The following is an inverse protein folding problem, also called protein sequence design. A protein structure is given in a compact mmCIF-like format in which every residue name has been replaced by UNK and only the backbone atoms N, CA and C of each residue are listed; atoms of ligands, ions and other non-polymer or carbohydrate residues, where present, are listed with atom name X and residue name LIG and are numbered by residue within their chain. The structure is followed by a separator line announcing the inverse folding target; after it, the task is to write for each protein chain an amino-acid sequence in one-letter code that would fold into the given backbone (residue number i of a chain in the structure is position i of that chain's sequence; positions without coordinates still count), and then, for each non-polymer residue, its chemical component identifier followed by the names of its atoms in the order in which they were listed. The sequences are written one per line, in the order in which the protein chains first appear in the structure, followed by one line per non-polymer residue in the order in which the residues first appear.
data_IF_727490530055
#
_entry.id   IF_727490530055
#
_cell.length_a   1.000
_cell.length_b   1.000
_cell.length_c   1.000
_cell.angle_alpha   90.00
_cell.angle_beta   90.00
_cell.angle_gamma   90.00
#
_symmetry.space_group_name_H-M   'P 1'
#
loop_
_entity.id
_entity.type
_entity.pdbx_description
1 polymer ?
#
# COMPACT_ATOMS: atom_id res chain seq x y z
N UNK A 1 -24.97 -16.44 -23.76
CA UNK A 1 -24.39 -16.39 -22.32
C UNK A 1 -25.62 -15.35 -21.42
N UNK A 2 -25.88 -15.39 -20.51
CA UNK A 2 -26.69 -14.66 -20.39
C UNK A 2 -26.40 -13.34 -20.34
N UNK A 3 -27.18 -12.42 -20.07
CA UNK A 3 -26.90 -10.91 -20.15
C UNK A 3 -27.92 -9.83 -19.43
N UNK A 4 -27.26 -9.39 -18.35
CA UNK A 4 -27.65 -8.07 -17.50
C UNK A 4 -28.42 -7.05 -17.94
N UNK A 5 -29.30 -6.70 -17.81
CA UNK A 5 -29.61 -5.11 -18.85
C UNK A 5 -29.58 -4.28 -17.48
N UNK A 6 -28.84 -3.32 -16.99
CA UNK A 6 -29.23 -2.05 -16.09
C UNK A 6 -29.61 -0.75 -16.84
N UNK A 7 -30.86 -0.02 -15.63
CA UNK A 7 -31.03 0.48 -16.23
C UNK A 7 -30.25 1.84 -16.55
N UNK A 8 -30.55 3.25 -17.55
CA UNK A 8 -29.87 4.10 -17.44
C UNK A 8 -29.58 5.22 -16.30
N UNK A 9 -28.94 5.67 -15.89
CA UNK A 9 -29.04 6.65 -14.41
C UNK A 9 -28.28 7.85 -14.60
N UNK A 10 -28.80 8.78 -14.46
CA UNK A 10 -27.69 9.90 -14.10
C UNK A 10 -26.71 9.54 -12.96
N UNK A 11 -25.14 9.86 -12.99
CA UNK A 11 -24.13 9.72 -11.97
C UNK A 11 -23.56 11.05 -11.64
N UNK A 12 -23.45 11.67 -10.34
CA UNK A 12 -22.78 13.05 -10.33
C UNK A 12 -21.26 12.49 -10.66
N UNK A 13 -20.56 13.45 -11.29
CA UNK A 13 -18.81 13.10 -11.31
C UNK A 13 -18.52 13.96 -9.73
N UNK A 14 -17.76 13.14 -9.01
CA UNK A 14 -17.88 13.75 -7.71
C UNK A 14 -15.90 14.30 -7.70
N UNK A 15 -15.16 13.66 -8.31
CA UNK A 15 -13.93 14.35 -8.75
C UNK A 15 -13.27 14.08 -10.44
N UNK A 16 -12.50 14.38 -10.54
CA UNK A 16 -11.53 14.11 -11.97
C UNK A 16 -10.50 13.95 -12.10
N UNK A 17 -9.04 13.00 -12.07
CA UNK A 17 -7.45 12.95 -12.38
C UNK A 17 -7.01 12.26 -13.27
N UNK A 18 -5.91 12.38 -13.68
CA UNK A 18 -5.66 11.61 -14.32
C UNK A 18 -5.33 9.74 -13.90
N UNK A 19 -5.14 9.64 -12.47
CA UNK A 19 -4.94 8.34 -12.44
C UNK A 19 -5.87 7.91 -11.17
N UNK A 20 -6.67 7.07 -11.27
CA UNK A 20 -8.75 6.98 -10.30
C UNK A 20 -7.73 5.18 -9.84
N UNK A 21 -7.12 5.16 -8.61
CA UNK A 21 -7.00 3.83 -7.93
C UNK A 21 -7.83 3.69 -7.39
N UNK A 22 -8.35 2.42 -6.95
CA UNK A 22 -9.73 1.58 -6.32
C UNK A 22 -9.00 0.69 -5.01
N UNK A 23 -8.94 1.15 -3.75
CA UNK A 23 -8.47 0.70 -2.39
C UNK A 23 -6.97 0.85 -2.32
N UNK A 24 -6.99 1.00 -1.15
CA UNK A 24 -5.50 1.70 -0.55
C UNK A 24 -4.80 0.59 0.49
N UNK A 25 -5.15 -0.42 -0.24
CA UNK A 25 -4.16 -1.21 0.38
C UNK A 25 -2.59 -1.56 -0.25
N UNK A 26 -1.61 -2.60 0.11
CA UNK A 26 -0.23 -2.16 -0.09
C UNK A 26 -0.06 -2.05 -1.82
N UNK A 27 -0.90 -2.40 -2.78
CA UNK A 27 -0.26 -2.11 -3.77
C UNK A 27 -1.17 -0.82 -4.32
N UNK A 28 -2.25 -0.60 -3.78
CA UNK A 28 -3.25 0.76 -4.33
C UNK A 28 -2.61 1.93 -3.68
N UNK A 29 -1.76 2.45 -2.19
CA UNK A 29 -1.24 3.18 -2.07
C UNK A 29 0.22 3.48 -2.78
N UNK A 30 1.22 2.18 -2.42
CA UNK A 30 2.39 1.77 -3.78
C UNK A 30 2.09 2.66 -5.05
N UNK A 31 0.89 2.10 -5.99
CA UNK A 31 0.35 2.63 -7.13
C UNK A 31 0.41 4.43 -7.14
N UNK A 32 -0.59 4.57 -5.81
CA UNK A 32 -0.98 5.92 -5.74
C UNK A 32 0.49 7.47 -5.43
N UNK A 33 1.44 6.32 -4.85
CA UNK A 33 2.59 7.46 -4.34
C UNK A 33 3.50 7.23 -5.73
N UNK A 34 3.59 6.06 -6.45
CA UNK A 34 4.76 6.32 -7.92
C UNK A 34 3.93 7.17 -9.29
N UNK A 35 2.51 6.81 -9.16
CA UNK A 35 1.91 7.75 -9.98
C UNK A 35 2.24 9.55 -9.75
N UNK A 36 1.95 9.56 -8.52
CA UNK A 36 1.92 11.04 -7.91
C UNK A 36 3.00 11.57 -8.40
N UNK A 37 4.32 10.94 -7.80
CA UNK A 37 5.55 11.43 -8.42
C UNK A 37 6.43 11.25 -9.30
N UNK A 38 5.82 10.53 -10.39
CA UNK A 38 5.67 10.79 -12.27
C UNK A 38 4.60 12.32 -12.15
N UNK A 39 4.05 12.69 -11.56
CA UNK A 39 3.26 14.08 -11.67
C UNK A 39 2.17 14.13 -12.10
N UNK A 40 1.67 13.03 -11.92
CA UNK A 40 0.15 12.35 -12.30
C UNK A 40 -0.77 12.92 -10.92
N UNK A 41 -1.82 13.66 -11.49
CA UNK A 41 -3.18 13.76 -10.32
C UNK A 41 -4.05 12.30 -9.88
N UNK A 42 -3.68 12.04 -8.78
CA UNK A 42 -4.24 10.55 -8.39
C UNK A 42 -5.25 10.85 -7.27
N UNK A 43 -6.30 10.08 -8.06
CA UNK A 43 -7.25 9.77 -7.02
C UNK A 43 -7.26 8.42 -6.60
N UNK A 44 -7.28 8.58 -4.90
CA UNK A 44 -7.33 7.11 -4.56
C UNK A 44 -8.47 6.68 -4.01
N UNK A 45 -9.50 5.85 -4.00
CA UNK A 45 -10.43 5.34 -3.30
C UNK A 45 -10.66 4.30 -2.79
N UNK A 46 -10.54 4.45 -1.05
CA UNK A 46 -10.86 3.76 -0.02
C UNK A 46 -11.87 3.70 0.58
N UNK A 47 -12.18 2.57 1.03
CA UNK A 47 -12.95 2.42 1.53
C UNK A 47 -13.51 2.49 3.38
N UNK A 48 -12.14 2.54 3.72
CA UNK A 48 -11.93 2.35 4.90
C UNK A 48 -11.63 4.12 5.69
N UNK A 49 -11.28 4.68 6.67
CA UNK A 49 -10.79 5.98 7.01
C UNK A 49 -9.36 6.07 6.84
N UNK A 50 -8.96 4.81 6.82
CA UNK A 50 -7.34 4.70 6.59
C UNK A 50 -6.71 3.77 5.47
N UNK A 51 -5.42 3.79 5.47
CA UNK A 51 -4.89 2.90 4.32
C UNK A 51 -4.26 1.89 5.12
N UNK A 52 -3.96 1.14 4.12
CA UNK A 52 -2.63 -0.29 4.42
C UNK A 52 -3.61 -1.34 4.28
N UNK A 53 -4.64 -1.42 4.28
CA UNK A 53 -5.75 -2.90 3.31
C UNK A 53 -5.81 -3.76 4.14
N UNK A 54 -4.78 -5.20 3.92
CA UNK A 54 -4.47 -6.62 4.47
C UNK A 54 -3.39 -6.53 6.11
N UNK A 55 -2.72 -4.86 5.37
CA UNK A 55 -1.55 -4.84 6.88
C UNK A 55 -2.33 -4.08 7.71
N UNK A 56 -3.44 -3.45 7.69
CA UNK A 56 -4.51 -2.79 8.50
C UNK A 56 -5.64 -3.19 8.86
N UNK A 57 -6.66 -2.79 8.21
CA UNK A 57 -7.86 -3.80 8.46
C UNK A 57 -7.95 -5.19 8.51
N UNK A 58 -7.04 -5.87 7.54
CA UNK A 58 -6.90 -7.21 7.52
C UNK A 58 -6.05 -7.82 8.74
N UNK A 59 -5.35 -6.85 9.25
CA UNK A 59 -4.56 -7.49 10.76
C UNK A 59 -3.48 -8.49 10.34
N UNK A 60 -2.73 -8.60 9.22
CA UNK A 60 -1.54 -9.09 8.10
C UNK A 60 -0.40 -8.45 8.49
N UNK A 61 0.15 -8.61 9.64
CA UNK A 61 1.64 -8.24 9.69
C UNK A 61 2.38 -10.13 10.34
N UNK A 62 3.19 -9.97 9.46
CA UNK A 62 4.68 -8.86 8.72
C UNK A 62 4.43 -8.82 7.57
N UNK A 63 4.90 -8.20 6.68
CA UNK A 63 5.36 -8.09 5.20
C UNK A 63 6.60 -9.11 4.63
N UNK A 64 6.19 -9.56 4.02
CA UNK A 64 6.95 -10.93 3.90
C UNK A 64 7.86 -11.22 2.32
N UNK A 65 8.59 -11.66 1.77
CA UNK A 65 9.04 -11.20 0.59
C UNK A 65 9.67 -10.30 0.05
N UNK A 66 10.63 -9.40 0.99
CA UNK A 66 11.30 -8.29 0.69
C UNK A 66 12.72 -8.87 0.32
N UNK A 67 13.08 -9.76 0.50
CA UNK A 67 14.39 -9.67 1.05
C UNK A 67 14.79 -11.89 0.08
N UNK A 68 15.77 -12.08 -0.21
CA UNK A 68 16.01 -13.33 -1.21
C UNK A 68 16.25 -14.14 0.55
N UNK A 69 16.02 -15.49 0.28
CA UNK A 69 15.95 -16.26 1.71
C UNK A 69 17.55 -16.83 2.58
N UNK A 70 18.37 -16.87 1.21
CA UNK A 70 19.53 -17.47 1.60
C UNK A 70 20.68 -16.02 1.47
N UNK A 71 20.66 -15.28 1.27
CA UNK A 71 21.45 -14.31 1.02
C UNK A 71 21.26 -12.45 1.49
N UNK A 72 19.64 -12.77 2.34
CA UNK A 72 19.23 -11.52 2.47
C UNK A 72 19.69 -10.41 1.93
N UNK A 73 19.78 -10.26 1.02
CA UNK A 73 19.78 -9.35 -0.12
C UNK A 73 18.22 -8.92 -0.50
N UNK A 74 17.72 -7.59 -0.62
CA UNK A 74 16.75 -6.87 -0.55
C UNK A 74 16.46 -7.23 -2.31
N UNK A 75 15.88 -7.78 -2.57
CA UNK A 75 13.90 -8.02 -3.61
C UNK A 75 13.17 -7.10 -4.12
N UNK A 76 13.20 -6.57 -3.18
CA UNK A 76 12.10 -5.27 -3.24
C UNK A 76 12.03 -4.10 -2.37
N UNK A 77 12.06 -3.02 -2.64
CA UNK A 77 13.29 -1.77 -2.26
C UNK A 77 12.23 -0.61 -2.64
N UNK A 78 12.83 0.76 -2.63
CA UNK A 78 11.86 1.82 -2.89
C UNK A 78 10.99 2.06 -1.86
N UNK A 79 9.47 1.78 -2.30
CA UNK A 79 8.71 2.79 -1.36
C UNK A 79 8.29 1.86 -0.19
N UNK A 80 8.79 0.11 -0.23
CA UNK A 80 8.55 -0.97 0.91
C UNK A 80 9.63 0.01 1.85
N UNK A 81 11.04 0.12 1.67
CA UNK A 81 12.28 0.63 2.60
C UNK A 81 11.52 2.07 2.85
N UNK A 82 10.75 2.93 2.14
CA UNK A 82 10.78 4.50 2.50
C UNK A 82 9.44 4.17 3.83
N UNK A 83 8.48 3.20 3.33
CA UNK A 83 7.43 2.69 4.27
C UNK A 83 8.51 2.45 6.13
N UNK A 84 8.91 1.43 5.46
CA UNK A 84 9.74 1.00 7.15
C UNK A 84 10.49 1.94 7.58
N UNK A 85 11.15 2.70 6.98
CA UNK A 85 12.04 3.71 7.73
C UNK A 85 11.18 4.54 8.75
N UNK A 86 10.07 5.17 7.54
CA UNK A 86 9.17 5.96 8.38
C UNK A 86 8.25 5.70 9.43
N UNK A 87 7.38 4.44 9.45
CA UNK A 87 7.02 3.22 10.55
C UNK A 87 8.31 3.42 11.59
N UNK A 88 9.55 2.97 10.88
CA UNK A 88 10.58 2.70 12.23
C UNK A 88 10.93 4.30 12.97
N UNK A 89 10.51 5.30 12.58
CA UNK A 89 10.66 6.64 13.14
C UNK A 89 9.43 7.03 14.24
N UNK A 90 8.60 6.23 13.80
CA UNK A 90 7.35 6.70 14.82
C UNK A 90 7.39 5.07 15.50
N UNK A 91 8.23 4.51 15.56
CA UNK A 91 8.79 2.95 16.64
C UNK A 91 7.89 2.19 16.22
N UNK A 92 7.48 2.02 15.12
CA UNK A 92 6.39 0.96 14.80
C UNK A 92 6.67 -0.26 13.81
N UNK A 93 8.18 -0.30 13.54
CA UNK A 93 9.31 -1.09 12.98
C UNK A 93 10.12 -1.33 13.24
N UNK A 94 10.81 -2.02 12.91
CA UNK A 94 12.84 -2.29 12.80
C UNK A 94 13.53 -1.26 11.79
N UNK A 95 14.58 -0.89 12.33
CA UNK A 95 15.41 -0.36 11.21
C UNK A 95 15.17 -1.34 9.53
N UNK A 96 15.63 -0.60 8.48
CA UNK A 96 16.25 -1.46 7.16
C UNK A 96 16.67 -2.34 7.37
N UNK A 97 18.01 -2.07 8.08
CA UNK A 97 19.32 -2.99 7.79
C UNK A 97 18.88 -4.13 8.79
N UNK A 98 17.80 -3.71 9.91
CA UNK A 98 17.38 -5.31 11.13
C UNK A 98 16.05 -6.16 10.22
N UNK A 99 15.30 -5.31 9.34
CA UNK A 99 13.91 -6.10 8.81
C UNK A 99 14.81 -6.76 7.46
N UNK A 100 16.21 -6.46 7.07
CA UNK A 100 16.85 -7.40 6.01
C UNK A 100 17.05 -8.91 6.98
N UNK A 101 17.76 -8.74 7.77
CA UNK A 101 18.52 -9.88 8.85
C UNK A 101 16.80 -10.95 9.50
N UNK A 102 15.46 -10.55 9.26
CA UNK A 102 14.15 -11.59 9.58
C UNK A 102 14.14 -11.86 8.07
N UNK A 103 13.19 -12.80 8.25
CA UNK A 103 12.02 -13.53 7.70
C UNK A 103 10.67 -12.48 6.60
N UNK A 104 10.71 -11.66 7.46
CA UNK A 104 9.87 -10.55 7.49
C UNK A 104 9.61 -9.49 8.63
N UNK A 105 9.13 -7.53 7.93
CA UNK A 105 8.89 -7.01 8.18
C UNK A 105 7.65 -6.42 9.41
N UNK A 106 8.39 -6.87 10.53
CA UNK A 106 7.22 -6.56 11.18
C UNK A 106 6.93 -5.20 11.99
N UNK A 107 5.56 -4.93 12.20
CA UNK A 107 4.92 -3.46 12.10
C UNK A 107 4.16 -3.27 13.25
N UNK A 108 3.93 -2.27 13.76
CA UNK A 108 2.62 -1.41 14.23
C UNK A 108 1.41 -1.29 13.16
N UNK A 109 0.84 -2.01 13.15
CA UNK A 109 -0.57 -1.77 12.25
C UNK A 109 -1.07 0.29 11.99
N UNK A 110 -0.90 0.08 13.52
CA UNK A 110 -1.40 1.75 13.52
C UNK A 110 -0.34 3.17 13.22
N UNK A 111 0.75 2.91 13.24
CA UNK A 111 2.26 3.12 12.53
C UNK A 111 2.31 3.36 10.69
N UNK A 112 1.51 2.28 10.65
CA UNK A 112 1.68 2.04 8.89
C UNK A 112 -0.10 3.32 8.62
N UNK A 113 -0.88 3.64 9.42
CA UNK A 113 -1.95 4.32 8.92
C UNK A 113 -1.74 5.58 8.87
#
# INVERSE_FOLDING_TARGET
MPIIVEPSRQVPVAAEGDVVICGGGPGGFSAAIAAARHGAKVILIERYGFMGGLATAGVVAPILGHTASESHEPIVEGILREITERMHALGGAPTWEQALQDWGIRFDAEALK
#
